data_IF_951864582856
#
_entry.id   IF_951864582856
#
_cell.length_a   1.000
_cell.length_b   1.000
_cell.length_c   1.000
_cell.angle_alpha   90.00
_cell.angle_beta   90.00
_cell.angle_gamma   90.00
#
_symmetry.space_group_name_H-M   'P 1'
#
loop_
_entity.id
_entity.type
_entity.pdbx_description
1 polymer ?
#
# COMPACT_ATOMS: atom_id res chain seq x y z
N UNK A 1 7.64 -7.25 17.22
CA UNK A 1 7.90 -7.21 18.49
C UNK A 1 8.43 -5.92 18.78
N UNK A 2 9.67 -5.45 18.29
CA UNK A 2 10.53 -4.50 18.45
C UNK A 2 9.63 -3.36 18.18
N UNK A 3 9.02 -2.90 16.92
CA UNK A 3 8.08 -1.69 17.05
C UNK A 3 7.09 -1.76 17.82
N UNK A 4 6.53 -2.77 18.63
CA UNK A 4 5.89 -2.56 19.88
C UNK A 4 6.43 -1.97 20.68
N UNK A 5 7.48 -2.36 21.43
CA UNK A 5 8.54 -1.82 22.13
C UNK A 5 8.63 -0.33 21.81
N UNK A 6 9.21 0.22 21.03
CA UNK A 6 9.81 1.49 20.15
C UNK A 6 8.04 2.18 20.43
N UNK A 7 7.44 1.62 20.11
CA UNK A 7 5.95 2.29 20.04
C UNK A 7 5.56 2.59 21.47
N UNK A 8 5.56 1.96 22.83
CA UNK A 8 4.90 1.76 24.02
C UNK A 8 6.28 2.42 24.48
N UNK A 9 7.28 2.59 24.29
CA UNK A 9 8.35 3.69 24.72
C UNK A 9 8.19 5.05 24.62
N UNK A 10 7.76 5.29 23.23
CA UNK A 10 7.22 6.91 22.91
C UNK A 10 5.87 6.66 23.51
N UNK A 11 5.05 6.76 23.48
CA UNK A 11 3.83 6.79 24.35
C UNK A 11 4.14 6.87 26.34
N UNK A 12 5.19 5.95 26.59
CA UNK A 12 5.73 6.51 28.14
C UNK A 12 6.35 7.55 28.11
N UNK A 13 7.00 7.79 27.30
CA UNK A 13 8.01 9.01 27.49
C UNK A 13 6.99 10.54 26.87
N UNK A 14 5.98 10.31 25.78
CA UNK A 14 4.94 11.82 25.98
C UNK A 14 4.17 11.57 26.80
N UNK A 15 3.48 10.76 27.48
CA UNK A 15 2.90 10.69 28.38
C UNK A 15 3.59 11.37 30.26
N UNK A 16 4.66 10.96 29.95
CA UNK A 16 5.28 11.26 31.62
C UNK A 16 6.16 12.47 31.29
N UNK A 17 6.14 13.25 29.87
CA UNK A 17 7.19 15.06 29.37
C UNK A 17 5.39 15.50 29.85
N UNK A 18 3.95 15.51 29.11
CA UNK A 18 3.43 15.96 29.44
C UNK A 18 2.50 15.94 31.13
N UNK A 19 2.71 15.10 31.57
CA UNK A 19 2.42 15.12 32.91
C UNK A 19 3.57 15.90 33.97
N UNK A 20 4.82 16.03 33.13
CA UNK A 20 5.86 17.57 33.80
C UNK A 20 5.57 18.38 33.47
N UNK A 21 5.00 18.75 32.41
CA UNK A 21 4.62 20.17 32.15
C UNK A 21 3.62 20.50 32.12
N UNK A 22 2.46 19.99 33.07
CA UNK A 22 1.47 20.05 34.05
C UNK A 22 2.11 20.07 35.33
N UNK A 23 2.83 19.88 35.55
CA UNK A 23 3.36 19.67 37.41
C UNK A 23 4.41 21.43 36.73
N UNK A 24 5.32 21.45 36.37
CA UNK A 24 6.09 22.87 36.51
C UNK A 24 4.85 23.99 36.14
N UNK A 25 3.83 23.84 35.09
CA UNK A 25 2.94 24.91 35.57
C UNK A 25 1.90 25.24 36.57
N UNK A 26 2.09 24.21 37.24
CA UNK A 26 1.42 24.46 38.73
C UNK A 26 1.92 24.84 39.87
N UNK A 27 3.75 24.79 39.60
CA UNK A 27 4.46 25.26 40.59
C UNK A 27 4.93 26.86 40.38
N UNK A 28 4.77 27.17 38.92
CA UNK A 28 4.83 28.48 38.83
C UNK A 28 4.26 29.81 38.78
N UNK A 29 2.86 28.90 38.28
CA UNK A 29 1.63 30.35 38.78
C UNK A 29 0.98 30.05 39.95
N UNK A 30 0.43 30.91 40.93
CA UNK A 30 -1.12 31.17 41.48
C UNK A 30 -1.49 31.88 40.90
N UNK A 31 -2.07 31.89 39.15
CA UNK A 31 -3.05 32.20 38.91
C UNK A 31 -3.63 31.20 37.82
N UNK A 32 -4.61 31.01 37.69
CA UNK A 32 -5.82 30.36 37.05
C UNK A 32 -6.59 29.40 37.12
N UNK A 33 -7.37 28.84 38.04
CA UNK A 33 -7.76 28.44 38.50
C UNK A 33 -8.65 26.73 37.20
N UNK A 34 -8.70 26.82 35.83
CA UNK A 34 -9.36 26.57 34.74
C UNK A 34 -8.28 25.29 33.90
N UNK A 35 -7.08 25.86 34.06
CA UNK A 35 -5.98 24.77 33.54
C UNK A 35 -5.27 23.44 34.80
N UNK A 36 -5.92 23.95 35.94
CA UNK A 36 -5.46 22.88 37.13
C UNK A 36 -6.75 21.22 37.30
N UNK A 37 -7.45 21.57 36.24
CA UNK A 37 -8.14 20.46 36.67
C UNK A 37 -7.81 18.85 36.29
N UNK A 38 -7.20 19.09 35.02
CA UNK A 38 -6.38 18.63 34.39
C UNK A 38 -5.14 17.28 34.67
N UNK A 39 -4.70 18.22 35.31
CA UNK A 39 -3.30 17.31 35.77
C UNK A 39 -3.72 16.98 37.30
N UNK A 40 -4.40 17.06 38.08
CA UNK A 40 -4.43 17.38 39.69
C UNK A 40 -6.06 16.18 39.76
N UNK A 41 -5.62 14.75 39.25
CA UNK A 41 -5.90 13.94 40.45
C UNK A 41 -5.78 12.67 39.65
N UNK A 42 -5.45 11.49 40.46
CA UNK A 42 -4.86 10.39 40.19
C UNK A 42 -4.34 9.47 39.44
N UNK A 43 -2.84 9.62 39.36
CA UNK A 43 -2.39 8.35 38.68
C UNK A 43 -0.59 8.24 39.73
N UNK A 44 -0.45 7.35 39.96
CA UNK A 44 0.63 6.81 41.00
C UNK A 44 1.70 7.35 40.01
N UNK A 45 2.03 6.71 38.92
CA UNK A 45 2.88 7.13 37.60
C UNK A 45 3.25 8.66 38.10
N UNK A 46 2.51 9.94 38.00
CA UNK A 46 2.94 10.82 37.87
C UNK A 46 3.29 11.49 39.74
N UNK A 47 3.34 10.63 41.00
CA UNK A 47 4.10 10.88 42.14
C UNK A 47 5.28 10.38 41.83
N UNK A 48 5.48 9.01 41.20
CA UNK A 48 7.07 8.24 40.99
C UNK A 48 7.54 9.12 40.33
N UNK A 49 7.30 9.56 38.99
CA UNK A 49 7.61 10.85 38.49
C UNK A 49 8.50 12.36 39.25
N UNK A 50 7.65 12.83 39.69
CA UNK A 50 7.93 13.98 40.72
C UNK A 50 9.05 13.89 41.50
N UNK A 51 9.76 12.22 42.36
CA UNK A 51 10.34 12.57 43.23
C UNK A 51 11.90 11.75 41.91
N UNK A 52 11.33 11.59 40.83
CA UNK A 52 12.75 10.99 40.28
C UNK A 52 12.82 11.63 38.68
N UNK A 53 13.52 13.04 38.64
CA UNK A 53 13.60 13.77 37.22
C UNK A 53 14.77 12.80 36.53
N UNK A 54 15.50 12.38 37.29
CA UNK A 54 16.77 11.42 36.47
C UNK A 54 15.99 10.33 35.45
N UNK A 55 14.82 9.69 36.18
CA UNK A 55 13.83 8.63 35.21
C UNK A 55 13.46 9.42 33.82
N UNK A 56 13.21 10.59 33.62
CA UNK A 56 12.93 11.20 32.56
C UNK A 56 13.65 11.33 31.41
N UNK A 57 15.29 11.73 31.96
CA UNK A 57 16.32 11.78 31.11
C UNK A 57 16.83 10.13 30.91
N UNK A 58 16.94 9.07 31.52
CA UNK A 58 16.99 7.60 31.64
C UNK A 58 16.12 7.13 30.73
N UNK A 59 14.68 7.77 30.54
CA UNK A 59 13.66 7.01 29.21
C UNK A 59 13.91 7.95 28.36
N UNK A 60 14.46 8.57 28.12
CA UNK A 60 14.57 9.66 26.92
C UNK A 60 15.87 8.52 25.97
N UNK A 61 17.29 8.67 26.77
CA UNK A 61 18.41 7.79 25.93
C UNK A 61 17.81 6.49 25.60
N UNK A 62 17.24 6.24 26.54
CA UNK A 62 16.69 4.28 26.12
C UNK A 62 15.69 4.71 25.02
N UNK A 63 14.56 5.57 24.50
CA UNK A 63 13.87 5.78 23.49
C UNK A 63 15.10 5.81 22.37
N UNK A 64 15.42 7.21 22.69
CA UNK A 64 16.76 7.24 21.89
C UNK A 64 17.48 6.36 21.27
N UNK A 65 18.10 5.17 21.95
CA UNK A 65 18.92 4.22 21.73
C UNK A 65 18.20 3.17 20.39
N UNK A 66 16.60 2.94 20.94
CA UNK A 66 16.19 2.41 20.10
C UNK A 66 15.69 2.83 18.78
N UNK A 67 15.06 4.44 19.06
CA UNK A 67 15.41 5.28 17.62
C UNK A 67 16.41 5.00 16.64
N UNK A 68 17.59 4.76 17.06
CA UNK A 68 18.52 5.15 16.25
C UNK A 68 18.95 3.04 15.76
N UNK A 69 18.25 2.24 16.63
CA UNK A 69 18.59 0.93 15.81
C UNK A 69 17.30 0.93 14.52
N UNK A 70 16.46 1.85 15.03
CA UNK A 70 15.18 1.82 14.17
C UNK A 70 15.58 2.34 12.27
N UNK A 71 16.09 3.52 12.96
CA UNK A 71 16.81 4.32 11.76
C UNK A 71 17.87 3.17 11.24
N UNK A 72 18.74 2.60 11.25
CA UNK A 72 19.69 1.49 10.78
C UNK A 72 18.40 0.34 10.28
N UNK A 73 17.37 0.01 10.88
CA UNK A 73 16.65 -1.20 10.27
C UNK A 73 16.11 -0.56 9.40
N UNK A 74 15.90 0.90 9.24
CA UNK A 74 14.98 1.36 8.29
C UNK A 74 16.19 1.63 6.87
N UNK A 75 17.41 2.43 7.33
CA UNK A 75 18.21 2.54 5.85
C UNK A 75 18.67 1.24 5.56
N UNK A 76 18.94 0.51 6.05
CA UNK A 76 19.26 -1.50 5.38
C UNK A 76 17.66 -1.85 4.63
N UNK A 77 16.67 -1.23 5.43
CA UNK A 77 15.49 -1.40 4.32
C UNK A 77 15.49 -0.80 3.01
N UNK A 78 16.05 0.40 3.02
CA UNK A 78 15.85 1.55 1.79
C UNK A 78 16.70 1.33 0.51
N UNK A 79 17.85 0.23 1.35
CA UNK A 79 19.17 -0.24 0.13
C UNK A 79 18.85 -1.38 -0.77
N UNK A 80 17.40 -1.56 -0.57
CA UNK A 80 16.20 -2.90 -1.38
C UNK A 80 15.52 -1.91 -2.58
N UNK A 81 15.21 -0.18 -2.65
CA UNK A 81 14.74 -0.11 -3.39
C UNK A 81 15.43 0.71 -4.51
N UNK A 82 15.01 0.78 -5.94
CA UNK A 82 15.73 0.89 -6.67
C UNK A 82 15.76 2.38 -7.05
N UNK A 83 14.89 3.02 -6.32
CA UNK A 83 14.18 4.64 -6.97
C UNK A 83 13.78 4.84 -5.69
N UNK A 84 14.50 6.14 -5.22
CA UNK A 84 14.01 6.80 -3.75
C UNK A 84 12.26 7.29 -4.30
N UNK A 85 12.01 7.84 -5.16
CA UNK A 85 10.67 8.75 -5.24
C UNK A 85 9.62 7.25 -5.13
N UNK A 86 10.07 5.81 -5.48
CA UNK A 86 9.03 4.83 -5.01
C UNK A 86 8.48 4.66 -3.81
N UNK A 87 9.82 4.58 -2.38
CA UNK A 87 9.64 4.75 -1.32
C UNK A 87 8.78 5.67 -1.02
N UNK A 88 9.60 7.10 -1.10
CA UNK A 88 8.67 8.77 -0.44
C UNK A 88 6.84 8.62 -1.02
N UNK A 89 6.81 7.96 -1.99
CA UNK A 89 5.13 7.71 -2.87
C UNK A 89 4.43 7.02 -1.56
N UNK A 90 4.95 6.40 -0.71
CA UNK A 90 4.21 4.79 0.16
C UNK A 90 4.09 6.03 1.03
N UNK A 91 2.96 6.00 1.47
CA UNK A 91 2.29 6.68 3.35
C UNK A 91 2.54 6.29 4.50
N UNK A 92 3.09 4.82 4.28
CA UNK A 92 3.74 3.94 5.24
C UNK A 92 5.18 4.26 5.39
N UNK A 93 5.79 5.19 4.45
CA UNK A 93 7.50 5.59 5.19
C UNK A 93 7.05 6.77 5.47
N UNK A 94 6.48 7.76 5.39
CA UNK A 94 5.91 8.65 5.42
C UNK A 94 5.60 9.05 6.64
N UNK A 95 4.97 8.25 7.03
CA UNK A 95 4.11 8.32 8.48
C UNK A 95 5.53 7.64 9.55
N UNK A 96 6.29 6.74 9.45
CA UNK A 96 7.42 6.20 9.55
C UNK A 96 8.72 7.26 10.46
N UNK A 97 8.54 8.25 9.07
CA UNK A 97 9.94 8.78 9.21
C UNK A 97 9.07 10.23 10.02
N UNK A 98 7.98 10.22 10.09
CA UNK A 98 7.40 11.42 10.65
C UNK A 98 7.95 10.72 12.48
N UNK A 99 7.25 9.67 12.52
CA UNK A 99 7.36 9.51 14.23
C UNK A 99 8.57 9.09 14.40
N UNK A 100 9.84 8.43 13.73
CA UNK A 100 11.46 9.18 13.68
C UNK A 100 11.70 10.31 14.42
N UNK A 101 11.57 11.54 13.41
CA UNK A 101 11.68 12.71 13.79
C UNK A 101 11.56 13.34 14.96
N UNK A 102 9.72 12.82 15.20
CA UNK A 102 8.94 13.68 16.19
C UNK A 102 10.22 13.14 17.63
N UNK A 103 10.45 12.01 17.27
CA UNK A 103 11.44 11.78 18.71
C UNK A 103 12.29 12.93 19.46
N UNK A 104 13.01 13.45 17.89
CA UNK A 104 14.27 14.21 18.66
C UNK A 104 13.51 15.48 18.72
N UNK A 105 12.45 16.12 18.01
CA UNK A 105 11.60 17.32 18.15
C UNK A 105 10.99 17.68 19.44
N UNK A 106 10.74 16.60 19.94
CA UNK A 106 10.22 16.49 21.21
C UNK A 106 11.08 16.18 22.39
N UNK A 107 12.07 16.38 22.14
CA UNK A 107 13.23 16.65 23.49
C UNK A 107 13.62 17.56 24.27
N UNK A 108 13.62 17.21 25.55
CA UNK A 108 13.63 18.16 26.48
C UNK A 108 15.09 18.47 26.77
N UNK A 109 16.44 18.18 25.92
CA UNK A 109 17.63 18.10 26.77
C UNK A 109 18.23 18.70 26.10
N UNK A 110 17.63 19.60 24.73
CA UNK A 110 18.20 20.33 24.21
C UNK A 110 18.08 21.94 24.29
N UNK A 111 17.10 22.14 25.06
CA UNK A 111 16.44 23.88 25.54
C UNK A 111 15.91 23.60 27.14
N UNK A 112 15.95 22.25 28.17
CA UNK A 112 16.10 22.28 29.34
C UNK A 112 14.74 23.13 29.77
N UNK A 113 13.45 22.98 28.70
CA UNK A 113 11.99 23.65 28.67
C UNK A 113 11.16 23.23 27.29
N UNK A 114 10.40 22.43 27.88
CA UNK A 114 9.37 21.78 27.08
C UNK A 114 8.30 23.02 26.56
N UNK A 115 7.93 23.10 25.26
CA UNK A 115 6.86 23.96 25.07
C UNK A 115 5.59 23.36 24.46
N UNK A 116 4.56 24.13 24.73
CA UNK A 116 3.04 24.20 24.54
C UNK A 116 3.06 23.35 22.69
N UNK A 117 3.80 23.73 21.80
CA UNK A 117 3.96 23.13 20.48
C UNK A 117 4.59 21.62 20.45
N UNK A 118 5.81 21.04 21.22
CA UNK A 118 5.83 20.18 21.33
C UNK A 118 4.81 18.90 22.16
N UNK A 119 4.08 19.06 23.08
CA UNK A 119 2.97 18.57 23.33
C UNK A 119 1.51 17.80 22.55
N UNK A 120 1.24 19.19 21.50
CA UNK A 120 0.86 18.40 20.16
C UNK A 120 1.72 17.85 19.69
N UNK A 121 3.19 18.19 18.80
CA UNK A 121 3.71 17.20 18.22
C UNK A 121 3.99 15.50 18.91
N UNK A 122 3.78 15.76 20.28
CA UNK A 122 4.14 14.34 20.74
C UNK A 122 2.74 13.35 20.61
N UNK A 123 1.56 14.35 20.50
CA UNK A 123 0.31 13.69 20.68
C UNK A 123 -0.40 13.17 18.86
N UNK A 124 0.41 13.80 18.25
CA UNK A 124 0.18 13.29 17.19
C UNK A 124 1.29 12.12 16.45
N UNK A 125 2.36 12.40 17.17
CA UNK A 125 3.82 11.25 16.95
C UNK A 125 2.93 9.74 17.78
N UNK A 126 2.42 9.66 18.93
CA UNK A 126 1.30 8.85 19.47
C UNK A 126 0.30 8.11 18.76
N UNK A 127 -0.17 8.82 18.25
CA UNK A 127 -1.44 8.71 17.36
C UNK A 127 -0.97 7.65 15.64
N UNK A 128 -0.05 8.27 15.63
CA UNK A 128 0.54 7.84 13.79
C UNK A 128 1.66 6.79 14.53
N UNK A 129 1.80 6.68 15.50
CA UNK A 129 2.88 5.63 15.80
C UNK A 129 2.00 3.92 16.06
N UNK A 130 0.91 4.62 16.79
CA UNK A 130 -0.17 3.66 16.81
C UNK A 130 -0.99 3.04 15.53
N UNK A 131 -0.76 3.70 14.34
CA UNK A 131 -1.25 3.41 13.67
C UNK A 131 -0.49 3.06 12.40
N UNK A 132 1.04 3.82 12.56
CA UNK A 132 1.70 2.77 12.14
C UNK A 132 2.44 0.84 12.39
N UNK A 133 1.99 1.07 13.64
CA UNK A 133 2.12 -0.41 14.49
C UNK A 133 0.68 -1.21 13.90
N UNK A 134 -0.29 -0.50 13.39
CA UNK A 134 -1.61 -1.41 12.97
C UNK A 134 -1.27 -1.94 11.92
N UNK A 135 -0.52 -0.92 11.06
CA UNK A 135 -0.09 -1.23 9.65
C UNK A 135 0.81 -2.76 9.39
N UNK A 136 2.12 -2.20 10.31
CA UNK A 136 2.84 -3.53 10.59
C UNK A 136 2.22 -4.53 10.77
N UNK A 137 1.15 -4.77 11.55
CA UNK A 137 0.52 -6.08 12.15
C UNK A 137 0.22 -6.53 11.14
N UNK A 138 -0.31 -5.56 10.28
CA UNK A 138 -0.91 -6.17 8.94
C UNK A 138 -0.26 -7.26 8.03
N UNK A 139 1.00 -7.51 8.33
CA UNK A 139 2.06 -8.67 7.90
C UNK A 139 2.11 -9.85 8.38
N UNK A 140 1.04 -10.00 9.13
CA UNK A 140 0.88 -11.43 9.84
C UNK A 140 -0.13 -12.23 8.98
N UNK A 141 -0.20 -12.99 8.80
CA UNK A 141 -1.18 -13.69 8.14
C UNK A 141 -2.27 -14.22 9.01
N UNK A 142 -2.80 -13.78 10.01
CA UNK A 142 -3.80 -13.76 10.59
C UNK A 142 -4.19 -12.18 10.84
N UNK A 143 -3.58 -11.70 11.07
CA UNK A 143 -4.34 -10.44 11.16
C UNK A 143 -4.09 -8.91 10.01
N UNK A 144 -3.65 -9.84 8.64
CA UNK A 144 -3.53 -9.19 7.39
C UNK A 144 -4.48 -8.92 6.72
N UNK A 145 -5.34 -9.80 6.53
CA UNK A 145 -7.08 -9.63 5.92
C UNK A 145 -7.72 -8.71 6.53
N UNK A 146 -7.73 -8.13 7.71
CA UNK A 146 -8.22 -7.34 8.74
C UNK A 146 -7.82 -5.87 8.37
N UNK A 147 -6.38 -6.03 8.81
CA UNK A 147 -5.72 -4.76 8.27
C UNK A 147 -5.65 -4.26 6.92
N UNK A 148 -5.85 -5.05 6.46
CA UNK A 148 -5.94 -4.74 4.47
C UNK A 148 -7.18 -4.19 4.21
N UNK A 149 -8.38 -4.94 4.92
CA UNK A 149 -9.83 -4.33 4.64
C UNK A 149 -9.98 -3.10 5.35
N UNK A 150 -9.64 -2.56 6.29
CA UNK A 150 -9.45 -1.89 7.38
C UNK A 150 -8.71 -0.34 6.52
N UNK A 151 -7.53 -0.59 5.71
CA UNK A 151 -7.17 0.57 4.97
C UNK A 151 -7.54 0.71 3.47
N UNK A 152 -8.20 -0.41 3.27
CA UNK A 152 -9.40 -0.30 1.88
C UNK A 152 -10.58 0.36 2.06
N UNK A 153 -11.24 0.51 3.18
CA UNK A 153 -12.50 1.04 3.63
C UNK A 153 -11.75 2.60 3.83
N UNK A 154 -11.16 2.36 4.47
CA UNK A 154 -10.22 4.19 4.91
C UNK A 154 -10.00 4.65 3.81
N UNK A 155 -9.64 4.39 2.43
CA UNK A 155 -9.20 4.38 1.23
C UNK A 155 -10.60 4.99 0.26
N UNK A 156 -11.56 4.32 0.77
CA UNK A 156 -12.81 4.86 -0.59
C UNK A 156 -13.32 5.45 0.65
N UNK A 157 -13.72 5.13 1.57
CA UNK A 157 -14.39 6.63 2.56
C UNK A 157 -14.01 7.95 2.24
N UNK A 158 -12.48 8.24 1.95
CA UNK A 158 -12.11 8.89 1.46
C UNK A 158 -12.10 10.00 0.25
N UNK A 159 -11.88 8.66 -0.61
CA UNK A 159 -12.58 9.34 -1.79
C UNK A 159 -13.98 9.92 -2.08
N UNK A 160 -14.57 8.72 -1.20
CA UNK A 160 -16.24 9.28 -1.44
C UNK A 160 -16.05 11.33 -0.86
N UNK A 161 -15.70 10.80 0.86
CA UNK A 161 -15.94 12.19 1.23
C UNK A 161 -15.53 13.39 0.41
N UNK A 162 -14.04 13.43 0.03
CA UNK A 162 -13.37 14.19 -1.70
C UNK A 162 -14.62 14.76 -2.28
N UNK A 163 -15.37 13.96 -2.59
CA UNK A 163 -16.42 14.01 -3.90
C UNK A 163 -17.63 14.88 -3.42
N UNK A 164 -17.95 14.63 -2.49
CA UNK A 164 -19.41 15.17 -1.37
C UNK A 164 -18.88 15.83 -0.87
N UNK A 165 -17.01 16.42 -0.65
CA UNK A 165 -17.18 18.03 -0.13
C UNK A 165 -17.46 18.74 0.01
N UNK A 166 -17.69 19.19 -1.55
CA UNK A 166 -18.75 20.69 -2.23
C UNK A 166 -19.98 20.45 -1.33
N UNK A 167 -21.14 19.71 -1.42
CA UNK A 167 -21.92 19.70 -0.61
C UNK A 167 -21.94 19.80 0.72
N UNK A 168 -20.64 19.40 1.55
CA UNK A 168 -20.55 19.45 3.11
C UNK A 168 -20.12 21.15 3.11
N UNK A 169 -18.88 21.52 2.39
CA UNK A 169 -18.86 23.13 2.39
C UNK A 169 -20.33 23.70 2.00
N UNK A 170 -20.86 23.68 1.13
CA UNK A 170 -22.12 24.44 1.00
C UNK A 170 -22.85 24.59 2.27
N UNK A 171 -23.37 23.72 2.65
CA UNK A 171 -24.16 23.38 4.33
C UNK A 171 -23.53 23.96 5.12
N UNK A 172 -21.97 23.82 5.00
CA UNK A 172 -21.03 24.93 6.26
C UNK A 172 -21.74 26.05 6.37
N UNK A 173 -21.09 26.67 4.71
CA UNK A 173 -22.03 28.18 4.71
C UNK A 173 -22.84 28.76 5.17
N UNK A 174 -23.80 28.07 4.63
CA UNK A 174 -25.29 28.47 4.88
C UNK A 174 -25.26 28.38 6.30
N UNK A 175 -25.22 27.19 7.10
CA UNK A 175 -25.30 27.26 8.71
C UNK A 175 -24.45 28.25 9.42
N UNK A 176 -23.41 28.54 8.88
CA UNK A 176 -22.74 29.99 9.22
C UNK A 176 -23.52 31.23 8.93
N UNK A 177 -24.09 31.51 7.64
CA UNK A 177 -24.88 32.55 7.12
C UNK A 177 -26.25 32.69 8.84
N UNK A 178 -26.90 31.45 8.67
CA UNK A 178 -28.51 31.63 8.73
C UNK A 178 -28.22 31.28 10.78
N UNK A 179 -27.25 30.84 11.43
CA UNK A 179 -26.71 30.64 13.20
C UNK A 179 -25.86 31.51 13.40
N UNK A 180 -25.31 32.78 12.97
CA UNK A 180 -24.48 33.90 13.09
C UNK A 180 -23.86 33.62 15.14
N UNK A 181 -25.26 34.02 15.84
CA UNK A 181 -24.42 33.80 16.93
C UNK A 181 -24.47 32.28 17.78
N UNK A 182 -24.25 31.37 17.04
CA UNK A 182 -23.57 29.68 17.66
C UNK A 182 -22.26 30.04 17.97
N UNK A 183 -21.93 29.30 18.52
CA UNK A 183 -20.02 28.79 19.15
C UNK A 183 -19.81 27.97 18.11
N UNK A 184 -20.70 27.11 17.63
CA UNK A 184 -20.41 26.21 16.69
C UNK A 184 -20.28 26.70 15.32
N UNK A 185 -20.84 27.38 14.59
CA UNK A 185 -20.33 28.28 13.63
C UNK A 185 -19.90 30.00 13.63
N UNK A 186 -18.99 29.75 14.58
CA UNK A 186 -18.38 31.10 15.32
C UNK A 186 -17.23 31.48 13.90
N UNK A 187 -16.44 30.31 13.03
CA UNK A 187 -15.61 30.33 11.80
C UNK A 187 -15.68 29.41 11.11
N UNK A 188 -15.88 29.32 9.57
CA UNK A 188 -15.91 28.37 8.97
C UNK A 188 -15.01 27.20 8.93
N UNK A 189 -14.02 27.21 9.56
CA UNK A 189 -13.55 25.75 10.12
C UNK A 189 -14.06 25.08 11.28
N UNK A 190 -14.38 25.87 12.20
CA UNK A 190 -15.40 25.22 13.39
C UNK A 190 -16.31 25.00 12.42
N UNK A 191 -17.45 25.46 12.08
CA UNK A 191 -18.61 25.02 10.98
C UNK A 191 -18.31 23.88 10.66
N UNK A 192 -17.39 23.50 10.13
CA UNK A 192 -16.89 21.90 8.67
C UNK A 192 -16.95 21.47 10.27
N UNK A 193 -15.99 21.05 10.74
CA UNK A 193 -15.84 20.12 11.89
C UNK A 193 -17.13 19.68 12.34
N UNK A 194 -18.23 21.02 12.76
CA UNK A 194 -19.55 21.15 13.31
C UNK A 194 -20.25 20.21 12.47
N UNK A 195 -20.64 19.99 10.46
CA UNK A 195 -21.33 19.87 9.98
C UNK A 195 -20.20 18.44 9.85
N UNK A 196 -19.48 17.90 9.65
CA UNK A 196 -18.66 16.62 10.20
C UNK A 196 -19.54 15.72 11.54
N UNK A 197 -19.45 16.31 12.77
CA UNK A 197 -19.90 15.64 13.74
C UNK A 197 -21.75 15.84 13.35
N UNK A 198 -22.23 16.55 12.94
CA UNK A 198 -23.93 16.33 12.54
C UNK A 198 -23.82 14.81 11.55
N UNK A 199 -22.76 15.26 10.63
CA UNK A 199 -22.59 14.09 9.66
C UNK A 199 -22.61 13.19 10.06
N UNK A 200 -22.41 12.49 11.39
CA UNK A 200 -22.12 11.47 12.33
C UNK A 200 -23.71 10.95 12.65
N UNK A 201 -24.45 11.67 13.04
CA UNK A 201 -25.83 11.58 13.57
C UNK A 201 -26.13 12.73 14.42
N UNK A 202 -25.12 12.94 15.14
CA UNK A 202 -25.59 13.77 16.43
C UNK A 202 -26.48 15.36 16.19
N UNK A 203 -27.28 14.99 16.31
CA UNK A 203 -27.95 16.54 16.04
C UNK A 203 -27.81 17.31 16.88
N UNK A 204 -27.67 18.72 16.83
CA UNK A 204 -27.97 19.61 17.82
C UNK A 204 -28.86 20.48 17.65
N UNK A 205 -30.45 20.35 18.04
CA UNK A 205 -31.46 21.00 18.01
C UNK A 205 -31.52 21.96 18.56
N UNK A 206 -30.99 22.11 19.67
CA UNK A 206 -30.90 23.31 20.54
C UNK A 206 -30.14 24.49 19.15
N UNK A 207 -30.02 24.02 18.15
CA UNK A 207 -29.61 25.43 17.24
C UNK A 207 -31.05 25.66 16.54
N UNK A 208 -32.56 25.60 16.89
CA UNK A 208 -33.44 25.86 16.57
C UNK A 208 -34.11 26.09 17.90
N UNK A 209 -33.79 25.88 18.61
CA UNK A 209 -34.35 26.48 19.74
C UNK A 209 -33.92 27.56 20.95
N UNK A 210 -32.56 27.51 20.52
CA UNK A 210 -32.43 28.28 21.05
C UNK A 210 -31.56 30.10 20.56
N UNK A 211 -32.56 30.85 20.89
CA UNK A 211 -32.58 32.46 21.07
C UNK A 211 -31.82 32.86 22.13
N UNK A 212 -30.78 33.06 21.65
CA UNK A 212 -29.74 33.78 22.82
C UNK A 212 -30.05 34.91 23.29
N UNK A 213 -30.90 35.98 22.19
CA UNK A 213 -31.18 37.24 22.89
C UNK A 213 -32.66 37.67 23.28
N UNK A 214 -33.81 36.75 23.26
CA UNK A 214 -35.13 36.82 23.56
C UNK A 214 -35.43 37.93 22.77
N UNK A 215 -35.10 38.56 21.31
CA UNK A 215 -36.15 38.90 20.54
C UNK A 215 -36.19 38.05 19.25
N UNK A 216 -37.49 37.93 19.03
CA UNK A 216 -37.73 37.12 17.91
C UNK A 216 -37.21 37.20 16.89
N UNK A 217 -36.36 36.25 16.02
CA UNK A 217 -35.66 36.41 14.78
C UNK A 217 -36.74 36.76 13.90
N UNK A 218 -36.66 37.28 12.69
CA UNK A 218 -37.51 37.80 11.98
C UNK A 218 -37.94 36.26 11.45
N UNK A 219 -39.50 35.84 11.55
CA UNK A 219 -40.16 34.91 11.12
C UNK A 219 -39.90 33.99 9.63
N UNK A 220 -39.02 34.82 8.78
CA UNK A 220 -38.47 34.19 7.61
C UNK A 220 -37.04 33.29 8.01
N UNK A 221 -36.79 33.97 8.88
CA UNK A 221 -35.35 33.16 8.92
C UNK A 221 -35.30 31.85 9.49
N UNK A 222 -36.65 31.57 10.49
CA UNK A 222 -36.49 30.34 10.99
C UNK A 222 -37.09 29.72 10.62
N UNK A 223 -38.04 30.03 9.84
CA UNK A 223 -38.16 29.37 8.34
C UNK A 223 -37.34 28.81 7.64
N UNK A 224 -36.44 29.65 7.11
CA UNK A 224 -35.59 29.64 6.65
C UNK A 224 -33.96 28.39 6.98
N UNK A 225 -33.57 28.57 8.65
CA UNK A 225 -33.27 27.54 9.51
C UNK A 225 -33.98 26.14 9.23
N UNK A 226 -35.30 26.38 9.70
CA UNK A 226 -36.08 24.73 9.27
C UNK A 226 -35.50 23.72 8.53
N UNK A 227 -36.31 24.84 7.03
CA UNK A 227 -36.44 24.14 5.96
C UNK A 227 -34.63 23.70 5.73
N UNK A 228 -33.40 24.25 5.70
CA UNK A 228 -31.87 24.29 5.70
C UNK A 228 -31.68 22.99 6.28
N UNK A 229 -32.31 22.69 7.57
CA UNK A 229 -31.71 21.69 8.77
C UNK A 229 -32.26 20.38 7.68
N UNK A 230 -33.81 20.59 7.79
CA UNK A 230 -34.35 19.54 7.20
C UNK A 230 -33.81 18.43 5.83
N UNK A 231 -33.17 19.94 5.19
CA UNK A 231 -32.63 19.61 3.61
C UNK A 231 -31.40 18.98 4.11
N UNK A 232 -30.57 19.48 5.11
CA UNK A 232 -29.56 18.54 5.22
C UNK A 232 -29.43 17.35 6.40
N UNK A 233 -30.48 17.26 6.98
CA UNK A 233 -30.95 15.57 7.33
C UNK A 233 -31.14 14.86 6.25
N UNK A 234 -32.03 15.31 5.46
CA UNK A 234 -32.48 13.97 4.39
C UNK A 234 -31.05 14.31 3.24
N UNK A 235 -30.45 15.26 2.85
CA UNK A 235 -28.78 14.87 2.01
C UNK A 235 -27.79 14.18 2.63
N UNK A 236 -27.20 14.84 3.87
CA UNK A 236 -26.21 14.39 4.44
C UNK A 236 -25.91 13.11 5.26
N UNK A 237 -27.61 13.77 6.45
CA UNK A 237 -27.78 12.43 7.39
C UNK A 237 -28.08 11.16 6.89
N UNK A 238 -29.42 11.18 6.42
CA UNK A 238 -29.48 9.69 5.31
C UNK A 238 -29.28 9.40 4.33
N UNK A 239 -28.88 10.30 3.08
CA UNK A 239 -28.56 9.96 1.79
C UNK A 239 -27.08 9.76 1.97
N UNK A 240 -26.52 10.91 2.27
CA UNK A 240 -24.86 10.62 2.26
C UNK A 240 -24.53 9.48 3.36
N UNK A 241 -24.66 9.54 4.66
CA UNK A 241 -24.32 8.37 5.36
C UNK A 241 -25.16 7.04 4.96
N UNK A 242 -25.76 6.83 4.51
CA UNK A 242 -26.52 5.68 4.11
C UNK A 242 -25.52 4.80 3.11
N UNK A 243 -24.95 6.08 1.76
CA UNK A 243 -23.95 5.62 0.79
C UNK A 243 -22.95 5.33 1.16
N UNK A 244 -22.17 6.02 2.25
CA UNK A 244 -20.89 5.51 2.65
C UNK A 244 -21.06 4.40 3.55
N UNK A 245 -22.50 3.92 4.06
CA UNK A 245 -22.36 2.50 4.78
C UNK A 245 -22.41 1.41 3.65
N UNK A 246 -23.49 1.79 2.52
CA UNK A 246 -23.79 1.07 1.60
C UNK A 246 -22.29 0.32 0.80
N UNK A 247 -21.65 1.30 0.08
CA UNK A 247 -20.17 1.40 -0.31
C UNK A 247 -19.36 0.38 0.91
N UNK A 248 -19.00 1.19 1.91
CA UNK A 248 -18.59 0.42 3.15
C UNK A 248 -18.46 -1.26 2.93
N UNK A 249 -19.97 -1.81 2.85
CA UNK A 249 -20.41 -2.97 3.33
C UNK A 249 -20.09 -3.33 1.86
N UNK A 250 -20.40 -3.35 1.15
CA UNK A 250 -20.19 -3.26 -0.32
C UNK A 250 -18.70 -4.04 -0.60
N UNK A 251 -17.81 -3.23 -0.24
CA UNK A 251 -16.34 -3.56 -0.60
C UNK A 251 -15.72 -3.93 0.66
N UNK A 252 -15.94 -4.43 1.44
CA UNK A 252 -15.91 -5.56 2.96
C UNK A 252 -16.65 -6.76 2.40
N UNK A 253 -17.55 -6.76 1.69
CA UNK A 253 -17.98 -7.93 1.33
C UNK A 253 -17.20 -8.52 0.07
N UNK A 254 -16.55 -7.62 -1.28
CA UNK A 254 -15.67 -8.12 -2.20
C UNK A 254 -14.63 -8.39 -1.80
N UNK A 255 -14.14 -7.79 -0.31
CA UNK A 255 -12.90 -8.13 0.07
C UNK A 255 -12.79 -9.97 0.52
N UNK A 256 -14.06 -9.57 1.67
CA UNK A 256 -13.97 -11.55 2.46
C UNK A 256 -14.30 -12.43 1.59
N UNK A 257 -14.67 -11.83 0.39
CA UNK A 257 -14.84 -13.30 -0.69
C UNK A 257 -13.45 -13.52 -1.32
N UNK A 258 -12.35 -12.74 -1.45
CA UNK A 258 -11.13 -12.67 -1.57
C UNK A 258 -10.25 -13.27 -0.37
N UNK A 259 -10.33 -13.07 0.64
CA UNK A 259 -9.22 -13.16 1.62
C UNK A 259 -9.31 -13.98 2.05
N UNK A 260 -9.83 -15.30 1.94
CA UNK A 260 -8.99 -16.55 2.15
C UNK A 260 -7.97 -17.12 1.01
N UNK A 261 -8.19 -16.64 -0.09
CA UNK A 261 -7.12 -16.99 -1.15
C UNK A 261 -5.80 -15.77 -0.96
N UNK A 262 -6.13 -14.33 -0.50
CA UNK A 262 -5.03 -13.88 -0.24
C UNK A 262 -4.63 -14.12 1.12
N UNK A 263 -5.27 -14.48 1.96
CA UNK A 263 -4.23 -15.06 3.03
C UNK A 263 -3.48 -16.30 2.55
N UNK A 264 -3.87 -17.03 1.83
CA UNK A 264 -3.21 -18.37 1.12
C UNK A 264 -1.71 -17.56 0.80
N UNK A 265 -1.89 -16.75 -0.27
CA UNK A 265 -0.95 -16.30 -0.84
C UNK A 265 0.02 -15.30 -0.05
N UNK A 266 -0.16 -15.06 0.80
CA UNK A 266 0.49 -14.19 1.86
C UNK A 266 1.77 -15.32 2.70
N UNK A 267 0.84 -16.22 3.08
CA UNK A 267 1.33 -17.07 3.79
C UNK A 267 2.47 -17.87 2.70
N UNK A 268 2.33 -18.09 1.72
CA UNK A 268 2.76 -18.38 0.65
C UNK A 268 4.41 -17.83 0.30
N UNK A 269 3.78 -16.66 -0.07
CA UNK A 269 4.86 -15.81 -0.25
C UNK A 269 6.23 -15.44 0.98
N UNK A 270 5.57 -15.72 2.44
CA UNK A 270 6.00 -15.46 3.57
C UNK A 270 7.24 -16.93 4.17
N UNK A 271 6.27 -18.01 3.16
CA UNK A 271 7.36 -19.17 4.01
C UNK A 271 8.46 -19.26 3.07
N UNK A 272 8.51 -18.46 1.14
CA UNK A 272 9.13 -18.28 0.32
C UNK A 272 9.91 -17.20 0.83
N UNK A 273 9.93 -16.51 0.95
CA UNK A 273 11.09 -15.21 1.66
C UNK A 273 11.50 -16.11 2.99
N UNK A 274 11.08 -16.83 3.98
CA UNK A 274 11.98 -17.40 4.89
C UNK A 274 12.89 -18.43 4.58
N UNK A 275 12.05 -19.27 3.59
CA UNK A 275 13.29 -20.35 2.07
C UNK A 275 14.40 -19.57 1.73
N UNK A 276 13.66 -18.56 0.87
CA UNK A 276 15.05 -18.18 0.33
C UNK A 276 16.24 -17.44 1.37
N UNK A 277 15.91 -16.57 2.30
CA UNK A 277 16.55 -16.04 3.30
C UNK A 277 17.60 -17.13 4.08
N UNK A 278 17.08 -18.37 4.00
CA UNK A 278 17.79 -19.46 4.45
C UNK A 278 18.52 -20.30 3.97
N UNK A 279 17.83 -20.21 2.96
CA UNK A 279 19.09 -21.13 1.32
C UNK A 279 20.38 -20.26 0.96
N UNK A 280 20.23 -18.78 0.95
CA UNK A 280 20.79 -17.87 0.17
C UNK A 280 21.97 -17.29 1.15
N UNK A 281 21.93 -18.40 2.28
CA UNK A 281 23.58 -18.28 2.98
C UNK A 281 23.77 -17.37 4.05
N UNK A 282 22.81 -16.53 4.10
CA UNK A 282 22.85 -15.49 5.32
C UNK A 282 22.80 -16.00 6.84
N UNK A 283 22.86 -16.69 7.10
CA UNK A 283 22.35 -17.37 8.32
C UNK A 283 23.62 -17.84 9.00
N UNK A 284 24.05 -17.60 10.19
CA UNK A 284 25.11 -17.95 10.87
C UNK A 284 25.00 -19.88 11.20
N UNK A 285 26.11 -20.24 11.17
CA UNK A 285 26.22 -21.49 10.77
C UNK A 285 25.66 -22.50 12.18
N UNK A 286 25.88 -21.40 13.21
CA UNK A 286 24.79 -22.57 14.46
C UNK A 286 23.08 -22.55 13.96
N UNK A 287 22.35 -21.82 13.62
CA UNK A 287 21.55 -21.27 13.56
C UNK A 287 20.63 -22.24 11.98
N UNK A 288 21.23 -22.51 10.97
CA UNK A 288 21.66 -23.40 9.98
C UNK A 288 21.56 -24.41 10.40
N UNK A 289 22.21 -25.68 11.28
CA UNK A 289 21.98 -26.80 11.97
C UNK A 289 21.18 -26.80 13.07
N UNK A 290 20.78 -26.17 14.01
CA UNK A 290 19.29 -26.23 14.48
C UNK A 290 18.29 -26.26 13.51
N UNK A 291 18.37 -25.02 12.21
CA UNK A 291 17.23 -25.69 11.39
C UNK A 291 17.17 -26.86 10.46
N UNK A 292 18.28 -27.08 10.15
CA UNK A 292 18.61 -28.41 9.65
C UNK A 292 18.07 -29.79 10.63
N UNK A 293 18.05 -29.27 11.63
CA UNK A 293 17.25 -30.07 12.79
C UNK A 293 16.07 -30.55 13.31
N UNK A 294 15.49 -29.23 12.67
CA UNK A 294 14.23 -28.72 13.29
C UNK A 294 12.58 -28.43 12.23
N UNK A 295 13.67 -28.29 11.14
CA UNK A 295 13.15 -27.39 9.97
C UNK A 295 13.06 -28.02 8.61
N UNK A 296 13.82 -29.15 8.77
CA UNK A 296 13.58 -29.95 7.09
C UNK A 296 12.13 -31.63 7.42
N UNK A 297 11.37 -30.93 7.81
CA UNK A 297 10.06 -31.43 6.89
C UNK A 297 9.78 -31.15 5.42
N UNK A 298 11.20 -31.20 4.57
CA UNK A 298 10.89 -31.52 3.75
C UNK A 298 10.44 -33.41 3.70
N UNK A 299 9.91 -34.00 3.63
CA UNK A 299 9.76 -35.56 3.47
C UNK A 299 10.77 -35.57 1.96
N UNK A 300 12.00 -35.80 1.91
CA UNK A 300 12.50 -36.33 1.04
C UNK A 300 12.19 -37.81 0.94
N UNK A 301 11.09 -37.42 -0.31
CA UNK A 301 10.07 -38.71 -0.47
C UNK A 301 8.79 -38.12 -1.09
N UNK A 302 7.90 -37.54 -1.15
CA UNK A 302 6.95 -37.44 -2.15
C UNK A 302 7.40 -36.43 -3.27
N UNK A 303 8.02 -37.72 -4.49
CA UNK A 303 7.67 -37.53 -5.87
C UNK A 303 5.95 -37.94 -5.82
N UNK A 304 5.01 -37.40 -6.34
CA UNK A 304 3.73 -38.36 -6.56
C UNK A 304 3.79 -38.18 -7.68
N UNK A 305 4.38 -39.77 -7.99
CA UNK A 305 4.05 -40.42 -9.49
C UNK A 305 2.72 -40.77 -9.69
N UNK A 306 2.07 -39.63 -10.25
CA UNK A 306 0.73 -40.01 -10.86
C UNK A 306 0.66 -41.48 -11.95
N UNK A 307 0.35 -42.89 -11.79
CA UNK A 307 0.47 -43.51 -12.23
C UNK A 307 -0.62 -43.43 -13.13
N UNK A 308 -0.59 -43.40 -14.34
CA UNK A 308 -1.97 -43.63 -15.31
C UNK A 308 -1.98 -44.72 -16.29
N UNK A 309 -2.41 -45.40 -16.74
CA UNK A 309 -2.54 -46.68 -17.67
C UNK A 309 -3.64 -45.82 -19.67
N UNK A 310 -2.60 -45.25 -19.74
CA UNK A 310 -3.53 -44.55 -21.09
C UNK A 310 -4.04 -45.60 -22.37
N UNK A 311 -4.22 -46.74 -21.65
CA UNK A 311 -5.18 -47.67 -22.69
C UNK A 311 -6.50 -47.48 -22.03
N UNK A 312 -7.02 -47.74 -20.75
CA UNK A 312 -8.00 -47.67 -20.12
C UNK A 312 -9.04 -46.61 -20.33
N UNK A 313 -10.04 -46.98 -21.07
CA UNK A 313 -11.23 -46.45 -21.11
C UNK A 313 -11.92 -45.20 -20.06
N UNK A 314 -11.64 -46.46 -18.94
CA UNK A 314 -11.99 -45.13 -17.65
C UNK A 314 -11.24 -44.41 -16.93
N UNK A 315 -9.92 -43.93 -17.53
CA UNK A 315 -8.84 -43.68 -16.81
C UNK A 315 -9.58 -41.68 -17.11
N UNK A 316 -9.55 -40.91 -15.99
CA UNK A 316 -10.20 -39.67 -16.56
C UNK A 316 -9.64 -38.45 -15.39
N UNK A 317 -8.08 -38.89 -14.97
CA UNK A 317 -7.49 -38.11 -14.04
C UNK A 317 -6.55 -37.61 -14.91
N UNK A 318 -6.09 -37.38 -16.19
CA UNK A 318 -5.76 -36.60 -16.93
C UNK A 318 -6.40 -36.41 -18.47
N UNK A 319 -6.43 -35.61 -18.85
CA UNK A 319 -6.66 -34.80 -20.21
C UNK A 319 -5.84 -35.87 -21.24
N UNK A 320 -7.16 -36.39 -22.43
CA UNK A 320 -6.68 -37.79 -23.29
C UNK A 320 -5.31 -37.21 -24.04
N UNK A 321 -5.41 -35.89 -24.80
CA UNK A 321 -4.21 -35.70 -25.36
C UNK A 321 -2.99 -35.27 -24.97
N UNK A 322 -2.89 -35.12 -23.46
CA UNK A 322 -1.82 -35.14 -22.71
C UNK A 322 -1.23 -36.62 -22.37
N UNK A 323 -1.82 -37.34 -22.15
CA UNK A 323 -2.02 -38.75 -22.06
C UNK A 323 -1.57 -39.74 -22.91
N UNK A 324 -1.84 -39.41 -24.09
CA UNK A 324 -1.47 -39.84 -25.39
C UNK A 324 0.13 -39.42 -25.84
N UNK A 325 0.07 -37.95 -25.58
CA UNK A 325 1.45 -37.45 -26.26
C UNK A 325 2.44 -38.15 -24.94
N UNK A 326 2.31 -38.22 -23.80
CA UNK A 326 3.31 -38.58 -22.57
C UNK A 326 3.26 -40.33 -23.33
N UNK A 327 2.24 -41.13 -23.49
CA UNK A 327 2.40 -42.60 -24.13
C UNK A 327 3.44 -42.67 -25.26
N UNK A 328 3.43 -41.61 -25.91
CA UNK A 328 4.12 -41.75 -27.37
C UNK A 328 5.63 -41.17 -27.06
N UNK A 329 5.95 -40.53 -26.33
CA UNK A 329 7.31 -40.38 -25.69
C UNK A 329 8.00 -41.46 -25.07
N UNK A 330 6.98 -42.17 -24.49
CA UNK A 330 7.58 -43.26 -23.09
C UNK A 330 7.68 -44.25 -24.26
N UNK A 331 7.04 -44.90 -25.25
CA UNK A 331 7.31 -45.64 -26.36
C UNK A 331 8.54 -45.15 -27.19
N UNK A 332 8.54 -44.38 -27.68
CA UNK A 332 10.05 -43.78 -28.24
C UNK A 332 10.99 -44.12 -27.49
N UNK A 333 11.38 -44.04 -26.39
CA UNK A 333 12.24 -44.13 -25.32
C UNK A 333 12.36 -46.02 -25.13
N UNK A 334 10.89 -46.30 -25.01
CA UNK A 334 11.43 -47.96 -24.64
C UNK A 334 12.69 -48.52 -25.13
N UNK A 335 12.97 -47.86 -26.95
CA UNK A 335 13.40 -48.56 -27.64
C UNK A 335 15.18 -48.26 -27.30
N UNK A 336 15.27 -47.22 -26.31
CA UNK A 336 16.93 -46.66 -25.68
C UNK A 336 17.33 -46.99 -24.42
N UNK A 337 16.80 -48.57 -24.06
CA UNK A 337 17.40 -49.18 -22.61
C UNK A 337 17.57 -48.01 -21.55
N UNK A 338 17.53 -48.75 -20.33
CA UNK A 338 16.79 -48.22 -19.31
C UNK A 338 16.99 -46.66 -18.77
N UNK A 339 16.09 -46.59 -17.60
CA UNK A 339 16.26 -45.39 -16.89
C UNK A 339 17.73 -44.47 -16.15
N UNK A 340 17.87 -43.81 -16.80
CA UNK A 340 18.91 -43.37 -15.87
C UNK A 340 18.37 -41.91 -14.93
N UNK A 341 19.00 -42.02 -13.86
CA UNK A 341 19.00 -41.51 -12.46
C UNK A 341 18.94 -39.88 -13.15
N UNK A 342 18.53 -38.29 -12.99
CA UNK A 342 18.56 -37.65 -12.67
C UNK A 342 19.98 -36.25 -12.97
N UNK A 343 20.96 -36.82 -13.67
CA UNK A 343 21.89 -35.81 -14.21
C UNK A 343 21.90 -35.90 -15.98
N UNK A 344 21.33 -36.35 -16.52
CA UNK A 344 21.79 -35.60 -18.12
C UNK A 344 19.91 -35.52 -18.98
N UNK A 345 18.93 -34.73 -18.38
CA UNK A 345 17.64 -34.37 -18.68
C UNK A 345 17.81 -33.47 -20.36
N UNK A 346 19.04 -32.77 -20.29
CA UNK A 346 19.52 -31.81 -21.43
C UNK A 346 19.94 -32.41 -22.86
N UNK A 347 20.61 -33.82 -22.46
CA UNK A 347 21.24 -34.68 -24.02
C UNK A 347 20.13 -34.92 -24.70
N UNK A 348 19.07 -35.45 -24.11
CA UNK A 348 17.84 -36.00 -24.93
C UNK A 348 17.22 -35.26 -25.57
N UNK A 349 16.84 -33.59 -25.34
CA UNK A 349 16.34 -32.79 -26.31
C UNK A 349 16.90 -33.17 -27.83
N UNK A 350 18.17 -33.04 -27.66
CA UNK A 350 18.97 -32.37 -29.23
C UNK A 350 19.35 -34.16 -29.87
N UNK A 351 19.18 -34.98 -29.67
CA UNK A 351 18.83 -36.35 -30.46
C UNK A 351 17.77 -36.15 -31.38
N UNK A 352 16.45 -36.21 -30.70
CA UNK A 352 15.10 -36.04 -31.63
C UNK A 352 15.03 -34.56 -33.01
N UNK A 353 15.79 -33.83 -32.16
CA UNK A 353 16.37 -32.98 -33.78
C UNK A 353 17.15 -32.79 -34.90
N UNK A 354 18.08 -33.75 -34.50
CA UNK A 354 19.40 -34.06 -35.36
C UNK A 354 18.40 -35.22 -36.14
N UNK A 355 18.24 -36.30 -35.80
CA UNK A 355 17.38 -37.06 -36.06
C UNK A 355 16.75 -37.09 -37.41
N UNK A 356 16.52 -35.84 -37.32
CA UNK A 356 15.63 -35.17 -38.42
C UNK A 356 16.54 -34.72 -39.91
N UNK A 357 17.72 -34.30 -39.41
CA UNK A 357 18.63 -33.65 -40.13
C UNK A 357 19.99 -34.52 -40.89
N UNK A 358 19.86 -35.73 -42.09
CA UNK A 358 21.50 -35.55 -42.60
C UNK A 358 21.59 -36.98 -42.60
N UNK A 359 21.57 -37.34 -43.62
CA UNK A 359 22.70 -38.11 -44.72
C UNK A 359 24.40 -37.54 -44.68
N UNK A 360 25.42 -38.53 -44.84
CA UNK A 360 26.20 -38.29 -45.08
C UNK A 360 27.39 -37.87 -44.58
N UNK A 361 28.79 -38.79 -44.06
CA UNK A 361 29.95 -38.55 -44.40
C UNK A 361 30.87 -38.66 -43.29
N UNK A 362 31.67 -39.43 -43.36
CA UNK A 362 32.83 -39.93 -43.01
C UNK A 362 34.11 -38.72 -42.21
N UNK A 363 34.25 -39.27 -41.15
CA UNK A 363 35.83 -39.38 -40.51
C UNK A 363 35.91 -39.70 -39.07
N UNK A 364 36.85 -40.69 -38.96
CA UNK A 364 37.55 -40.46 -37.62
C UNK A 364 38.33 -39.84 -37.07
N UNK A 365 39.06 -39.73 -35.52
CA UNK A 365 39.89 -39.40 -34.87
C UNK A 365 39.37 -39.10 -33.32
N UNK A 366 40.23 -39.48 -31.91
CA UNK A 366 40.08 -39.55 -31.03
C UNK A 366 40.31 -38.34 -29.94
N UNK A 367 40.19 -38.62 -28.46
CA UNK A 367 40.70 -37.76 -27.57
C UNK A 367 40.34 -36.87 -26.83
N UNK A 368 39.48 -36.64 -25.61
CA UNK A 368 39.17 -36.52 -24.46
C UNK A 368 40.38 -35.04 -23.88
N UNK A 369 39.86 -33.83 -22.61
CA UNK A 369 39.12 -33.59 -22.15
C UNK A 369 38.59 -32.40 -21.98
N UNK A 370 37.61 -31.55 -21.99
CA UNK A 370 37.00 -29.96 -21.74
C UNK A 370 35.99 -29.72 -21.34
N UNK A 371 34.97 -30.35 -20.01
CA UNK A 371 33.63 -30.30 -19.73
C UNK A 371 33.24 -28.61 -19.10
N UNK A 372 34.31 -27.81 -19.36
CA UNK A 372 33.58 -26.55 -18.76
C UNK A 372 33.09 -25.46 -20.09
N UNK A 373 33.97 -26.17 -21.09
CA UNK A 373 34.03 -24.82 -22.25
C UNK A 373 32.49 -24.88 -23.10
N UNK A 374 32.53 -26.13 -23.36
CA UNK A 374 30.75 -26.29 -24.21
C UNK A 374 29.44 -25.52 -23.94
N UNK A 375 29.83 -25.58 -22.56
CA UNK A 375 28.33 -24.87 -22.03
C UNK A 375 28.13 -23.59 -21.73
N UNK A 376 29.51 -23.10 -22.07
CA UNK A 376 29.82 -21.43 -22.04
C UNK A 376 29.72 -21.07 -23.65
N UNK A 377 30.32 -22.07 -24.72
CA UNK A 377 30.29 -21.74 -25.78
C UNK A 377 28.36 -21.99 -26.04
N UNK A 378 27.56 -22.83 -25.83
CA UNK A 378 26.18 -22.85 -26.29
C UNK A 378 25.75 -21.69 -25.49
N UNK A 379 25.43 -21.22 -24.67
CA UNK A 379 25.46 -20.12 -23.80
C UNK A 379 25.65 -18.96 -24.36
N UNK A 380 26.16 -18.62 -24.90
CA UNK A 380 27.58 -17.40 -25.87
C UNK A 380 26.62 -17.32 -27.17
N UNK A 381 26.28 -18.88 -27.69
CA UNK A 381 25.79 -18.62 -29.16
C UNK A 381 24.25 -18.20 -29.05
N UNK A 382 23.59 -18.51 -27.28
CA UNK A 382 22.22 -18.33 -27.78
C UNK A 382 21.95 -16.76 -27.32
N UNK A 383 22.90 -16.53 -26.17
CA UNK A 383 22.89 -15.17 -26.44
C UNK A 383 23.24 -14.01 -27.49
N UNK A 384 24.18 -14.40 -28.53
CA UNK A 384 24.38 -13.81 -29.64
C UNK A 384 23.18 -13.74 -30.59
N UNK A 385 22.45 -14.90 -30.60
CA UNK A 385 20.89 -15.40 -30.95
C UNK A 385 19.77 -14.78 -30.86
N UNK A 386 19.96 -14.35 -29.63
CA UNK A 386 19.12 -13.40 -28.70
C UNK A 386 19.18 -12.18 -29.12
N UNK A 387 20.67 -11.80 -29.37
CA UNK A 387 21.40 -10.15 -29.61
C UNK A 387 20.74 -9.84 -30.76
N UNK A 388 20.52 -10.69 -31.63
CA UNK A 388 20.72 -10.71 -33.36
C UNK A 388 18.76 -10.45 -33.48
N UNK A 389 18.11 -11.40 -32.66
CA UNK A 389 16.79 -10.97 -32.74
C UNK A 389 16.03 -9.58 -31.70
N UNK A 390 17.04 -9.44 -31.27
CA UNK A 390 16.73 -8.06 -30.55
C UNK A 390 16.87 -6.98 -31.51
N UNK A 391 18.36 -7.29 -32.51
CA UNK A 391 18.67 -6.12 -33.39
C UNK A 391 17.13 -5.85 -34.54
N UNK A 392 16.88 -7.24 -34.45
CA UNK A 392 15.88 -7.66 -35.88
C UNK A 392 14.48 -7.46 -35.35
N UNK A 393 13.91 -7.33 -34.06
CA UNK A 393 12.61 -6.20 -33.06
C UNK A 393 13.19 -5.10 -33.13
N UNK A 394 14.27 -4.98 -33.14
CA UNK A 394 14.50 -3.14 -32.96
C UNK A 394 14.26 -2.55 -34.16
N UNK A 395 14.48 -3.39 -35.44
CA UNK A 395 14.61 -2.73 -36.54
C UNK A 395 13.10 -2.80 -36.86
N UNK A 396 12.08 -3.45 -36.84
CA UNK A 396 10.64 -4.24 -37.05
C UNK A 396 9.89 -2.76 -36.14
N UNK A 397 10.35 -2.32 -35.16
CA UNK A 397 9.55 -1.60 -34.29
C UNK A 397 10.21 -0.19 -34.83
N UNK A 398 11.38 0.43 -35.10
CA UNK A 398 11.63 1.35 -36.34
C UNK A 398 10.66 1.56 -37.50
N UNK A 399 10.73 0.33 -37.94
CA UNK A 399 9.71 0.68 -39.21
C UNK A 399 8.31 0.93 -39.12
N UNK A 400 7.60 0.52 -37.78
CA UNK A 400 6.78 0.42 -37.38
C UNK A 400 6.66 2.11 -37.31
N UNK A 401 7.26 2.55 -36.02
CA UNK A 401 7.34 4.07 -36.08
C UNK A 401 7.27 5.11 -36.83
N UNK A 402 7.93 4.82 -38.33
CA UNK A 402 8.12 5.13 -39.32
C UNK A 402 7.02 5.38 -40.37
N UNK A 403 6.21 4.29 -40.10
CA UNK A 403 5.21 3.94 -40.80
C UNK A 403 4.27 4.98 -40.20
N UNK A 404 3.60 5.10 -38.50
CA UNK A 404 2.93 5.38 -37.87
C UNK A 404 2.93 7.28 -37.96
N UNK A 405 4.40 7.28 -38.22
CA UNK A 405 4.75 8.62 -38.46
C UNK A 405 4.30 9.18 -40.04
N UNK A 406 3.95 8.00 -40.93
CA UNK A 406 4.06 8.36 -42.52
C UNK A 406 2.48 8.62 -42.21
N UNK A 407 1.46 7.67 -41.24
CA UNK A 407 0.34 7.84 -41.67
C UNK A 407 0.01 9.09 -40.61
N UNK A 408 0.54 9.64 -39.44
CA UNK A 408 0.01 11.04 -38.74
C UNK A 408 0.65 12.04 -39.88
N UNK A 409 1.46 12.17 -40.67
CA UNK A 409 1.61 13.08 -41.84
C UNK A 409 0.65 13.34 -42.40
N UNK A 410 -0.37 11.91 -43.04
CA UNK A 410 -1.32 11.80 -44.18
C UNK A 410 -2.69 12.25 -42.83
N UNK A 411 -2.70 12.17 -42.52
CA UNK A 411 -3.76 12.48 -41.24
C UNK A 411 -3.79 13.97 -41.03
N UNK A 412 -2.69 14.31 -40.77
CA UNK A 412 -2.60 16.10 -40.65
C UNK A 412 -3.01 16.57 -42.09
N UNK A 413 -2.33 16.24 -43.33
CA UNK A 413 -2.95 16.90 -44.56
C UNK A 413 -4.12 16.47 -44.94
N UNK A 414 -4.80 15.38 -44.48
CA UNK A 414 -6.42 15.18 -44.73
C UNK A 414 -6.98 16.28 -43.97
N UNK A 415 -7.10 16.48 -42.45
CA UNK A 415 -7.62 17.74 -41.52
C UNK A 415 -7.34 19.14 -42.34
N UNK A 416 -5.71 19.23 -42.76
CA UNK A 416 -5.86 21.05 -43.38
C UNK A 416 -6.46 21.01 -45.03
N UNK A 417 -6.73 20.11 -45.42
CA UNK A 417 -7.77 19.84 -46.47
C UNK A 417 -9.17 19.68 -45.81
N UNK A 418 -9.91 18.85 -45.44
CA UNK A 418 -11.33 19.82 -44.78
C UNK A 418 -11.36 20.76 -44.15
N UNK A 419 -10.23 21.76 -43.57
CA UNK A 419 -10.21 22.84 -42.80
C UNK A 419 -10.57 23.96 -44.00
N UNK A 420 -9.61 23.66 -45.17
CA UNK A 420 -9.58 23.92 -46.50
C UNK A 420 -10.78 24.03 -47.30
N UNK A 421 -11.52 23.33 -47.13
CA UNK A 421 -12.87 22.96 -48.13
C UNK A 421 -14.25 23.32 -46.91
N UNK A 422 -14.12 23.72 -45.63
CA UNK A 422 -14.68 24.38 -44.65
C UNK A 422 -14.79 26.39 -44.75
N UNK A 423 -13.34 26.05 -44.81
CA UNK A 423 -13.40 27.93 -45.30
C UNK A 423 -13.78 28.00 -46.74
N UNK A 424 -13.72 27.76 -47.58
CA UNK A 424 -14.15 27.74 -48.67
C UNK A 424 -15.47 27.97 -48.92
N UNK A 425 -16.20 26.99 -48.14
CA UNK A 425 -17.66 26.95 -48.44
C UNK A 425 -17.77 28.23 -47.18
N UNK A 426 -17.77 28.79 -46.11
CA UNK A 426 -17.58 30.00 -45.59
C UNK A 426 -17.39 31.11 -46.78
N UNK A 427 -16.51 31.23 -47.61
CA UNK A 427 -16.22 32.41 -48.64
C UNK A 427 -17.79 32.35 -49.39
N UNK A 428 -17.76 31.06 -50.02
CA UNK A 428 -19.30 31.37 -50.66
C UNK A 428 -20.29 31.59 -50.52
N UNK A 429 -20.64 31.34 -49.08
CA UNK A 429 -21.84 31.90 -48.31
C UNK A 429 -21.57 33.14 -47.74
N UNK A 430 -20.60 33.38 -47.71
CA UNK A 430 -20.49 35.45 -47.89
C UNK A 430 -20.33 36.10 -48.96
N UNK A 431 -20.06 35.64 -50.29
CA UNK A 431 -20.66 35.89 -51.43
C UNK A 431 -21.80 36.09 -51.76
N UNK A 432 -22.86 35.12 -51.44
CA UNK A 432 -24.13 35.04 -51.77
C UNK A 432 -24.62 35.64 -50.88
N UNK A 433 -24.30 36.42 -49.58
CA UNK A 433 -25.36 37.39 -48.57
C UNK A 433 -24.92 38.66 -49.50
N UNK A 434 -24.00 39.28 -50.30
CA UNK A 434 -23.91 40.65 -50.81
C UNK A 434 -24.78 40.52 -52.57
N UNK A 435 -25.34 39.75 -52.99
CA UNK A 435 -26.30 39.66 -54.05
C UNK A 435 -27.58 39.31 -53.93
N UNK A 436 -27.71 40.18 -52.64
CA UNK A 436 -29.95 40.39 -52.65
C UNK A 436 -29.60 41.94 -52.21
#
# INVERSE_FOLDING_TARGET
MFCFIFVLFLTLYVLTALAHNCYNGSKDMEETIQEQELCQKQSMLGDMLRNNPFVMEMQWWVLVAITVFEICRKVYGITGYSTVKQYVTQLENIIEWFVIISVFVISYIYTNRTYTWQNHVGAFAVLLGWTNLMLMIGQLPVFGAYVAMYTKVQGEFAKLLMAYSCMLVGFTISFCVIFPSSSSFANPFMGFITVLVMMTGEQDLALLINDPDGKDPPFLLEISAQITFVLFLLFVTVILMNLLVGIAVHDIQGLKKTAGLSKLVRQTKLISYIESALFNGYLPAWLRKMLHWSALISPQGYRVVLSVKPLNPGEKRLPRDIMMAAYDVAKTRKHLGHTISSKASTATYFSYKSASKVENNNDKSDSDPGFDSASVCTLQNKIDDNAERIEVLTLEIRDLKDVLAANQKALEKLVQVLVKQSHHGNSLGKKSKAQV
#
